data_IF_015664014533
#
_entry.id   IF_015664014533
#
_cell.length_a   1.000
_cell.length_b   1.000
_cell.length_c   1.000
_cell.angle_alpha   90.00
_cell.angle_beta   90.00
_cell.angle_gamma   90.00
#
_symmetry.space_group_name_H-M   'P 1'
#
loop_
_entity.id
_entity.type
_entity.pdbx_description
1 polymer ?
#
# COMPACT_ATOMS: atom_id res chain seq x y z
N UNK A 1 -22.49 -6.43 4.96
CA UNK A 1 -21.89 -5.01 5.44
C UNK A 1 -21.50 -4.47 3.78
N UNK A 2 -21.46 -3.50 3.00
CA UNK A 2 -21.52 -3.07 1.77
C UNK A 2 -19.56 -2.57 2.05
N UNK A 3 -18.91 -2.51 0.02
CA UNK A 3 -17.93 -1.97 0.28
C UNK A 3 -17.46 -0.86 0.31
N UNK A 4 -18.57 0.63 0.84
CA UNK A 4 -18.21 1.44 1.44
C UNK A 4 -18.24 1.45 2.78
N UNK A 5 -18.94 1.07 3.44
CA UNK A 5 -19.10 0.64 5.10
C UNK A 5 -17.49 0.25 5.39
N UNK A 6 -17.39 -0.90 4.84
CA UNK A 6 -16.10 -2.02 4.83
C UNK A 6 -14.71 -0.77 4.91
N UNK A 7 -14.98 0.05 4.02
CA UNK A 7 -13.42 1.04 3.55
C UNK A 7 -13.59 2.05 4.80
N UNK A 8 -14.45 2.20 5.50
CA UNK A 8 -14.65 3.27 6.07
C UNK A 8 -14.30 2.91 7.94
N UNK A 9 -14.43 1.93 7.79
CA UNK A 9 -14.74 0.91 9.02
C UNK A 9 -12.57 0.17 8.77
N UNK A 10 -11.84 -0.03 7.78
CA UNK A 10 -10.77 -0.58 7.21
C UNK A 10 -9.94 0.75 8.25
N UNK A 11 -8.58 0.25 8.36
CA UNK A 11 -7.31 1.40 8.18
C UNK A 11 -7.34 2.23 7.19
N UNK A 12 -7.01 3.47 7.87
CA UNK A 12 -7.16 4.81 6.87
C UNK A 12 -5.74 4.75 5.75
N UNK A 13 -5.53 4.12 4.73
CA UNK A 13 -4.36 3.79 4.06
C UNK A 13 -3.23 4.85 3.96
N UNK A 14 -3.74 6.29 4.23
CA UNK A 14 -2.27 7.05 4.08
C UNK A 14 -2.07 7.24 5.55
N UNK A 15 -2.88 6.67 6.91
CA UNK A 15 -2.36 6.48 8.19
C UNK A 15 -1.22 5.35 8.70
N UNK A 16 -1.40 4.22 7.76
CA UNK A 16 -1.06 3.11 7.70
C UNK A 16 0.86 3.44 6.91
N UNK A 17 0.94 4.01 6.41
CA UNK A 17 2.05 4.71 5.41
C UNK A 17 2.66 5.60 6.23
N UNK A 18 4.15 5.99 6.83
CA UNK A 18 4.33 7.16 7.62
C UNK A 18 5.13 7.97 6.90
N UNK A 19 6.19 7.28 5.88
CA UNK A 19 6.81 7.94 4.97
C UNK A 19 7.27 6.88 3.74
N UNK A 20 7.32 7.45 2.21
CA UNK A 20 7.63 6.83 1.09
C UNK A 20 8.47 6.79 -0.10
N UNK A 21 9.64 6.44 0.11
CA UNK A 21 10.65 7.14 -1.19
C UNK A 21 10.40 6.18 -2.36
N UNK A 22 10.73 6.82 -3.52
CA UNK A 22 11.35 5.85 -4.48
C UNK A 22 12.43 6.74 -5.43
N UNK A 23 13.39 5.99 -6.06
CA UNK A 23 14.47 6.48 -6.88
C UNK A 23 14.96 7.97 -5.63
N UNK A 24 14.99 7.73 -3.96
CA UNK A 24 15.39 9.04 -3.52
C UNK A 24 14.68 10.27 -3.52
N UNK A 25 13.17 10.06 -3.45
CA UNK A 25 12.28 11.10 -4.09
C UNK A 25 11.04 11.08 -2.88
N UNK A 26 10.70 11.79 -2.45
CA UNK A 26 9.24 11.49 -1.69
C UNK A 26 8.11 11.28 -2.73
N UNK A 27 7.50 9.98 -2.68
CA UNK A 27 6.27 9.58 -3.08
C UNK A 27 4.93 10.42 -3.39
N UNK A 28 4.53 10.84 -4.44
CA UNK A 28 4.10 11.74 -4.91
C UNK A 28 2.17 10.65 -4.42
N UNK A 29 1.49 11.77 -3.37
CA UNK A 29 0.05 10.57 -3.59
C UNK A 29 -0.49 10.18 -4.80
N UNK A 30 -0.55 10.30 -5.59
CA UNK A 30 -1.57 9.81 -6.64
C UNK A 30 -0.79 8.49 -7.09
N UNK A 31 0.74 8.29 -6.81
CA UNK A 31 1.18 7.04 -7.10
C UNK A 31 1.02 6.10 -6.31
N UNK A 32 0.02 5.83 -5.12
CA UNK A 32 -0.84 5.13 -4.61
C UNK A 32 -2.06 4.60 -5.06
N UNK A 33 -2.36 3.57 -4.75
CA UNK A 33 -4.55 3.33 -5.00
C UNK A 33 -4.36 2.44 -4.09
N UNK A 34 -6.01 2.77 -4.07
CA UNK A 34 -6.70 2.00 -3.02
C UNK A 34 -7.46 0.57 -3.57
N UNK A 35 -7.16 -0.42 -2.49
CA UNK A 35 -7.77 -1.71 -3.26
C UNK A 35 -8.77 -2.06 -2.01
N UNK A 36 -10.18 -3.09 -1.92
CA UNK A 36 -10.12 -3.77 -0.85
C UNK A 36 -10.34 -5.51 -0.98
N UNK A 37 -9.31 -5.86 0.41
CA UNK A 37 -9.42 -7.15 0.30
C UNK A 37 -10.54 -7.68 1.97
N UNK A 38 -11.60 -8.69 0.70
CA UNK A 38 -12.47 -9.30 2.36
C UNK A 38 -11.47 -9.92 3.32
N UNK A 39 -10.19 -10.45 2.89
CA UNK A 39 -9.73 -11.12 4.06
C UNK A 39 -8.95 -9.76 4.65
N UNK A 40 -8.04 -8.98 4.27
CA UNK A 40 -7.07 -8.22 4.43
C UNK A 40 -7.44 -6.37 5.01
N UNK A 41 -8.92 -5.80 4.76
CA UNK A 41 -9.02 -4.95 4.73
C UNK A 41 -8.77 -3.77 3.69
N UNK A 42 -8.70 -2.86 3.72
CA UNK A 42 -7.90 -1.83 2.80
C UNK A 42 -6.69 -2.12 2.29
N UNK A 43 -6.41 -2.26 1.41
CA UNK A 43 -4.79 -2.32 0.97
C UNK A 43 -4.19 -1.25 0.05
N UNK A 44 -3.30 -1.00 0.09
CA UNK A 44 -2.31 0.38 -0.79
C UNK A 44 -1.36 -0.41 -1.60
N UNK A 45 -1.86 -0.26 -2.86
CA UNK A 45 -0.52 -0.35 -3.75
C UNK A 45 -0.01 0.54 -4.95
N UNK A 46 0.93 0.18 -4.92
CA UNK A 46 1.83 1.61 -5.70
C UNK A 46 2.47 0.87 -6.81
N UNK A 47 2.01 2.26 -7.77
CA UNK A 47 2.87 1.82 -8.98
C UNK A 47 1.99 1.23 -9.69
N UNK A 48 0.67 1.53 -9.29
CA UNK A 48 -0.62 0.43 -10.76
C UNK A 48 -0.69 1.35 -11.36
N UNK A 49 -0.92 0.62 -12.85
CA UNK A 49 -1.03 1.17 -14.38
C UNK A 49 -2.25 1.85 -14.07
N UNK A 50 -2.32 3.20 -14.95
CA UNK A 50 -3.65 3.40 -14.96
C UNK A 50 -3.75 4.39 -16.41
N UNK A 51 -4.72 4.75 -16.94
CA UNK A 51 -5.20 5.54 -17.90
C UNK A 51 -4.00 6.71 -18.09
N UNK A 52 -3.77 7.39 -16.85
CA UNK A 52 -3.20 9.08 -16.57
C UNK A 52 -2.06 8.60 -16.13
N UNK A 53 -1.40 7.59 -15.13
CA UNK A 53 -0.06 7.41 -15.23
C UNK A 53 0.08 5.93 -15.70
N UNK A 54 1.60 5.77 -16.16
CA UNK A 54 2.44 5.21 -16.87
C UNK A 54 3.43 4.78 -15.42
N UNK A 55 3.75 3.40 -14.89
CA UNK A 55 4.67 2.69 -13.83
C UNK A 55 6.33 3.36 -14.22
N UNK A 56 6.32 3.63 -13.48
CA UNK A 56 7.99 4.02 -12.91
C UNK A 56 8.93 3.02 -12.64
N UNK A 57 10.00 3.34 -13.30
CA UNK A 57 11.31 2.36 -13.05
C UNK A 57 12.00 3.43 -12.25
N UNK A 58 12.79 2.05 -12.11
CA UNK A 58 14.10 2.44 -10.97
C UNK A 58 15.13 2.71 -11.57
N UNK A 59 15.90 3.73 -11.30
CA UNK A 59 17.01 4.84 -11.49
C UNK A 59 17.57 4.06 -11.49
N UNK A 60 18.39 2.67 -11.16
CA UNK A 60 19.64 2.60 -11.29
C UNK A 60 19.36 0.87 -9.94
N UNK A 61 20.06 0.00 -10.01
CA UNK A 61 20.22 -1.14 -9.41
C UNK A 61 20.76 -0.92 -7.99
N UNK A 62 19.91 -0.91 -6.84
CA UNK A 62 20.46 -0.59 -5.36
C UNK A 62 18.83 -0.29 -4.59
N UNK A 63 19.08 -0.61 -2.91
CA UNK A 63 18.37 -0.55 -2.77
C UNK A 63 17.75 1.25 -2.75
N UNK A 64 18.73 1.85 -2.57
CA UNK A 64 18.25 3.68 -2.75
C UNK A 64 17.37 3.79 -3.37
N UNK A 65 17.86 3.06 -4.82
CA UNK A 65 16.50 3.45 -5.74
C UNK A 65 14.91 3.10 -5.33
N UNK A 66 15.17 1.66 -4.83
CA UNK A 66 13.79 1.02 -4.76
C UNK A 66 12.98 1.95 -3.88
N UNK A 67 11.28 1.17 -3.84
CA UNK A 67 10.55 1.51 -2.88
C UNK A 67 11.25 1.48 -1.33
N UNK A 68 11.00 2.34 -0.75
CA UNK A 68 11.39 2.31 0.97
C UNK A 68 10.12 3.08 1.81
N UNK A 69 9.25 2.29 2.70
CA UNK A 69 8.31 2.49 3.15
C UNK A 69 8.38 2.29 4.92
N UNK A 70 8.05 3.05 5.33
CA UNK A 70 8.28 3.38 6.94
C UNK A 70 6.53 3.06 7.14
N UNK A 71 6.22 1.91 7.61
CA UNK A 71 4.52 1.88 8.39
C UNK A 71 4.36 1.48 9.25
N UNK A 72 3.12 2.74 9.72
CA UNK A 72 2.28 2.51 11.14
C UNK A 72 1.78 0.83 11.20
N UNK A 73 1.77 0.16 11.64
CA UNK A 73 1.03 -0.97 11.76
C UNK A 73 -0.25 -0.67 12.76
N UNK A 74 -0.13 -0.11 13.92
CA UNK A 74 -1.49 0.45 14.23
C UNK A 74 -2.24 -0.73 15.43
N UNK A 75 -1.14 -1.45 16.15
CA UNK A 75 -1.39 -2.47 16.70
C UNK A 75 -1.89 -2.43 17.72
N UNK A 76 -2.29 -1.02 17.98
CA UNK A 76 -3.64 -1.13 19.23
C UNK A 76 -4.86 -1.69 18.78
N UNK A 77 -5.43 -1.53 17.48
CA UNK A 77 -6.40 -1.47 16.69
C UNK A 77 -6.95 -2.89 16.35
N UNK A 78 -6.08 -3.80 16.69
CA UNK A 78 -5.62 -5.60 16.33
C UNK A 78 -7.12 -6.63 16.47
N UNK A 79 -7.50 -6.98 15.78
CA UNK A 79 -8.78 -7.71 16.48
C UNK A 79 -8.08 -9.07 17.48
N UNK A 80 -8.26 -9.79 18.28
CA UNK A 80 -7.85 -10.91 19.12
C UNK A 80 -8.17 -11.85 18.11
N UNK A 81 -8.64 -11.81 17.29
CA UNK A 81 -8.89 -12.83 16.03
C UNK A 81 -7.89 -12.79 15.48
N UNK A 82 -6.84 -11.59 15.43
CA UNK A 82 -5.72 -11.43 14.65
C UNK A 82 -4.37 -12.80 15.26
N UNK A 83 -3.97 -13.89 14.32
CA UNK A 83 -2.84 -14.51 14.72
C UNK A 83 -1.52 -13.90 14.33
N UNK A 84 -1.37 -12.85 13.92
CA UNK A 84 0.06 -12.38 13.68
C UNK A 84 0.19 -10.72 13.38
N UNK A 85 1.19 -10.28 13.95
CA UNK A 85 0.97 -8.90 14.21
C UNK A 85 2.25 -8.80 12.89
N UNK A 86 2.09 -7.97 12.10
CA UNK A 86 2.55 -7.47 10.92
C UNK A 86 2.06 -7.13 9.62
N UNK A 87 2.94 -6.55 8.93
CA UNK A 87 2.11 -5.69 7.61
C UNK A 87 2.43 -7.06 6.09
N UNK A 88 1.24 -7.11 5.30
CA UNK A 88 1.52 -8.32 4.15
C UNK A 88 2.20 -7.16 2.70
N UNK A 89 3.36 -7.51 2.32
CA UNK A 89 3.69 -7.12 1.01
C UNK A 89 3.42 -8.07 -0.33
N UNK A 90 2.63 -7.76 -1.25
CA UNK A 90 2.65 -8.69 -2.52
C UNK A 90 3.28 -8.07 -3.74
N UNK A 91 3.61 -8.12 -4.61
CA UNK A 91 4.46 -8.06 -5.39
C UNK A 91 4.07 -8.59 -6.57
N UNK A 92 3.29 -8.17 -7.74
CA UNK A 92 2.63 -8.49 -8.73
C UNK A 92 2.83 -7.24 -9.98
N UNK A 93 2.38 -7.55 -11.57
CA UNK A 93 2.77 -7.12 -12.68
C UNK A 93 1.55 -5.52 -12.68
N UNK A 94 2.13 -4.01 -12.97
CA UNK A 94 1.29 -2.91 -13.23
C UNK A 94 0.10 -2.95 -13.80
N UNK A 95 -0.39 -3.52 -14.40
CA UNK A 95 -1.36 -3.91 -15.00
C UNK A 95 -2.04 -5.02 -14.03
N UNK A 96 -2.36 -5.85 -13.51
CA UNK A 96 -3.03 -6.69 -12.46
C UNK A 96 -3.33 -6.25 -11.30
N UNK A 97 -4.11 -7.45 -10.85
CA UNK A 97 -4.96 -6.84 -9.26
C UNK A 97 -4.10 -8.14 -8.57
N UNK A 98 -3.51 -7.24 -7.67
CA UNK A 98 -3.02 -8.21 -6.63
C UNK A 98 -3.58 -8.98 -5.71
#
# INVERSE_FOLDING_TARGET
MDEETRRKNGHEPFEIIKSCLFNRKICAENLTSYIQSLRYGNCVTFNKQTREMKPLYVSHIGPDSGLILDLNLETLFYSLATESLGARVVIHDPNETP
#
